data_IF_657062687504
#
_entry.id   IF_657062687504
#
_cell.length_a   1.000
_cell.length_b   1.000
_cell.length_c   1.000
_cell.angle_alpha   90.00
_cell.angle_beta   90.00
_cell.angle_gamma   90.00
#
_symmetry.space_group_name_H-M   'P 1'
#
loop_
_entity.id
_entity.type
_entity.pdbx_description
1 polymer ?
#
# COMPACT_ATOMS: atom_id res chain seq x y z
N UNK A 1 -14.87 -10.47 3.38
CA UNK A 1 -15.76 -9.58 2.99
C UNK A 1 -16.00 -10.03 1.31
N UNK A 2 -17.44 -10.55 1.03
CA UNK A 2 -18.07 -10.95 0.56
C UNK A 2 -18.37 -10.21 -0.85
N UNK A 3 -18.00 -9.47 -1.99
CA UNK A 3 -18.40 -8.86 -3.05
C UNK A 3 -19.19 -9.68 -3.58
N UNK A 4 -20.92 -9.04 -3.49
CA UNK A 4 -21.65 -9.32 -4.60
C UNK A 4 -21.42 -8.39 -6.20
N UNK A 5 -20.92 -9.88 -6.98
CA UNK A 5 -21.05 -9.33 -8.44
C UNK A 5 -22.54 -9.39 -9.12
N UNK A 6 -23.04 -7.63 -9.01
CA UNK A 6 -24.40 -7.92 -9.77
C UNK A 6 -24.35 -8.10 -11.10
N UNK A 7 -25.42 -9.23 -11.20
CA UNK A 7 -25.23 -9.86 -12.54
C UNK A 7 -25.50 -9.34 -13.62
N UNK A 8 -25.30 -7.74 -14.05
CA UNK A 8 -25.00 -6.97 -15.27
C UNK A 8 -23.38 -6.94 -15.58
N UNK A 9 -22.41 -6.57 -14.37
CA UNK A 9 -21.24 -5.80 -14.56
C UNK A 9 -20.42 -6.95 -15.06
N UNK A 10 -19.47 -6.75 -15.83
CA UNK A 10 -18.23 -8.11 -15.95
C UNK A 10 -17.14 -7.33 -15.31
N UNK A 11 -16.95 -6.15 -14.47
CA UNK A 11 -15.68 -5.85 -14.29
C UNK A 11 -16.20 -4.89 -12.92
N UNK A 12 -15.29 -4.87 -12.25
CA UNK A 12 -15.35 -3.97 -10.89
C UNK A 12 -14.11 -3.36 -10.48
N UNK A 13 -14.46 -1.91 -10.17
CA UNK A 13 -12.89 -1.30 -9.71
C UNK A 13 -13.25 -0.62 -8.44
N UNK A 14 -12.30 -1.03 -7.42
CA UNK A 14 -12.31 -0.71 -6.04
C UNK A 14 -10.69 -0.52 -6.09
N UNK A 15 -10.43 1.23 -5.33
CA UNK A 15 -9.28 1.61 -5.28
C UNK A 15 -8.08 0.79 -6.36
N UNK A 16 -6.95 0.54 -6.24
CA UNK A 16 -6.36 0.36 -7.15
C UNK A 16 -6.49 -1.39 -7.30
N UNK A 17 -7.68 -1.45 -7.77
CA UNK A 17 -7.95 -3.04 -8.29
C UNK A 17 -8.72 -2.87 -9.05
N UNK A 18 -8.78 -3.80 -9.79
CA UNK A 18 -9.66 -4.03 -11.00
C UNK A 18 -10.15 -5.39 -10.82
N UNK A 19 -11.65 -5.77 -10.62
CA UNK A 19 -11.60 -7.48 -10.42
C UNK A 19 -12.29 -7.59 -12.41
N UNK A 20 -12.49 -8.58 -12.11
CA UNK A 20 -13.00 -9.57 -13.74
C UNK A 20 -13.17 -10.52 -13.44
N UNK A 21 -14.29 -11.28 -14.59
CA UNK A 21 -14.38 -12.45 -14.82
C UNK A 21 -13.60 -13.13 -15.57
N UNK A 22 -12.82 -13.66 -15.36
CA UNK A 22 -11.48 -14.49 -16.46
C UNK A 22 -11.94 -15.70 -16.64
N UNK A 23 -10.81 -16.34 -17.49
CA UNK A 23 -11.19 -17.85 -18.07
C UNK A 23 -11.77 -18.75 -16.69
N UNK A 24 -10.73 -18.41 -16.05
CA UNK A 24 -10.99 -19.41 -14.54
C UNK A 24 -12.61 -19.60 -13.91
N UNK A 25 -12.90 -18.54 -14.10
CA UNK A 25 -14.54 -17.73 -13.42
C UNK A 25 -15.07 -18.87 -13.37
N UNK A 26 -15.72 -19.33 -14.58
CA UNK A 26 -16.89 -20.95 -14.60
C UNK A 26 -16.63 -22.04 -14.00
N UNK A 27 -15.29 -22.41 -13.91
CA UNK A 27 -14.57 -23.38 -13.48
C UNK A 27 -14.61 -23.48 -11.58
N UNK A 28 -13.75 -22.53 -11.40
CA UNK A 28 -13.31 -22.18 -9.85
C UNK A 28 -14.18 -20.98 -8.98
N UNK A 29 -15.26 -20.45 -9.99
CA UNK A 29 -15.79 -19.49 -8.78
C UNK A 29 -15.29 -17.78 -8.68
N UNK A 30 -14.09 -18.19 -8.73
CA UNK A 30 -13.39 -17.01 -8.15
C UNK A 30 -12.64 -15.80 -9.04
N UNK A 31 -12.81 -14.88 -8.84
CA UNK A 31 -12.93 -13.54 -9.79
C UNK A 31 -11.25 -13.16 -10.22
N UNK A 32 -10.90 -12.60 -10.90
CA UNK A 32 -9.25 -12.42 -11.09
C UNK A 32 -9.42 -11.43 -10.87
N UNK A 33 -7.87 -10.84 -10.08
CA UNK A 33 -7.69 -9.53 -10.04
C UNK A 33 -6.14 -8.99 -10.59
N UNK A 34 -6.74 -7.32 -11.33
CA UNK A 34 -5.22 -6.56 -11.55
C UNK A 34 -5.19 -5.41 -11.41
N UNK A 35 -4.29 -4.63 -11.53
CA UNK A 35 -3.72 -2.81 -10.93
C UNK A 35 -4.93 -2.40 -11.47
N UNK A 36 -5.68 -1.62 -10.99
CA UNK A 36 -6.73 -0.38 -11.74
C UNK A 36 -5.49 0.84 -11.80
N UNK A 37 -5.27 1.63 -13.05
CA UNK A 37 -4.78 2.98 -13.37
C UNK A 37 -5.53 3.70 -12.99
N UNK A 38 -5.90 4.93 -12.48
CA UNK A 38 -7.00 6.09 -12.17
C UNK A 38 -6.82 6.58 -13.81
N UNK A 39 -7.56 7.30 -14.65
CA UNK A 39 -7.32 8.28 -16.00
C UNK A 39 -6.76 9.13 -15.38
N UNK A 40 -6.82 9.88 -14.23
CA UNK A 40 -5.85 11.03 -13.93
C UNK A 40 -3.88 10.62 -13.62
N UNK A 41 -4.09 9.52 -13.57
CA UNK A 41 -2.61 8.86 -13.13
C UNK A 41 -1.34 9.57 -14.51
N UNK A 42 -1.03 10.33 -14.07
CA UNK A 42 0.28 10.52 -15.06
C UNK A 42 1.30 9.95 -14.63
N UNK A 43 1.51 9.17 -14.22
CA UNK A 43 2.57 8.71 -13.79
C UNK A 43 4.40 9.12 -13.70
N UNK A 44 3.76 10.05 -13.03
CA UNK A 44 5.10 11.14 -12.37
C UNK A 44 6.52 10.26 -11.89
N UNK A 45 6.94 9.60 -12.50
CA UNK A 45 7.96 9.15 -11.71
C UNK A 45 9.37 9.93 -11.56
N UNK A 46 10.06 9.75 -10.43
CA UNK A 46 11.36 10.36 -9.82
C UNK A 46 12.48 10.09 -11.46
N UNK A 47 12.97 11.48 -11.61
CA UNK A 47 14.24 11.44 -12.82
C UNK A 47 15.55 11.15 -12.11
N UNK A 48 16.23 10.21 -12.86
CA UNK A 48 17.36 10.42 -12.50
C UNK A 48 18.43 10.87 -11.68
N UNK A 49 18.57 12.39 -12.34
CA UNK A 49 19.22 13.21 -12.40
C UNK A 49 18.31 14.14 -11.02
N UNK A 50 17.45 13.80 -10.64
CA UNK A 50 17.36 14.32 -9.23
C UNK A 50 17.91 13.80 -7.67
N UNK A 51 17.68 14.93 -7.06
CA UNK A 51 19.13 14.42 -5.58
C UNK A 51 18.66 13.23 -4.70
N UNK A 52 17.47 12.61 -5.03
CA UNK A 52 17.63 11.30 -4.44
C UNK A 52 18.09 9.81 -4.06
N UNK A 53 18.66 9.37 -3.46
CA UNK A 53 19.44 8.29 -3.01
C UNK A 53 19.81 6.99 -3.84
N UNK A 54 20.38 6.42 -3.77
CA UNK A 54 20.28 5.01 -4.89
C UNK A 54 19.41 4.20 -4.13
N UNK A 55 19.32 4.18 -3.03
CA UNK A 55 18.26 3.23 -2.08
C UNK A 55 16.95 3.18 -2.17
N UNK A 56 16.68 5.13 -2.49
CA UNK A 56 14.94 5.26 -2.91
C UNK A 56 14.42 4.84 -4.38
N UNK A 57 15.63 5.05 -5.40
CA UNK A 57 15.15 4.84 -6.39
C UNK A 57 15.23 2.86 -7.14
N UNK A 58 16.39 2.38 -6.07
CA UNK A 58 15.82 0.57 -6.12
C UNK A 58 14.57 0.37 -5.15
N UNK A 59 14.37 1.13 -4.14
CA UNK A 59 12.83 0.63 -3.25
C UNK A 59 11.60 1.01 -3.99
N UNK A 60 11.92 2.46 -4.73
CA UNK A 60 10.50 2.22 -5.52
C UNK A 60 10.34 1.53 -6.67
N UNK A 61 10.81 1.38 -7.28
CA UNK A 61 11.23 0.19 -8.41
C UNK A 61 10.38 -1.28 -8.41
N UNK A 62 11.36 -1.71 -6.92
CA UNK A 62 11.30 -2.86 -6.31
C UNK A 62 9.58 -3.32 -6.01
N UNK A 63 8.88 -2.03 -5.33
CA UNK A 63 8.03 -1.93 -4.64
C UNK A 63 6.66 -1.50 -5.59
N UNK A 64 6.91 -1.10 -6.78
CA UNK A 64 6.21 -0.86 -8.14
C UNK A 64 5.64 -2.39 -8.46
N UNK A 65 6.47 -3.12 -8.81
CA UNK A 65 6.94 -4.68 -9.58
C UNK A 65 6.39 -5.44 -8.60
N UNK A 66 6.66 -5.76 -7.16
CA UNK A 66 6.06 -6.36 -6.24
C UNK A 66 4.32 -5.92 -5.59
N UNK A 67 4.02 -4.64 -6.12
CA UNK A 67 2.53 -4.41 -6.43
C UNK A 67 2.01 -4.72 -7.30
N UNK A 68 2.38 -5.18 -8.78
CA UNK A 68 2.38 -5.71 -9.95
C UNK A 68 1.47 -7.49 -9.58
N UNK A 69 3.09 -7.43 -9.06
CA UNK A 69 3.11 -9.10 -8.70
C UNK A 69 2.23 -9.79 -7.96
N UNK A 70 1.60 -8.70 -7.05
CA UNK A 70 0.48 -9.08 -5.65
C UNK A 70 -0.80 -8.73 -6.51
N UNK A 71 -0.70 -7.78 -6.77
CA UNK A 71 -2.11 -7.68 -7.25
C UNK A 71 -2.93 -8.15 -8.38
N UNK A 72 -1.95 -8.56 -9.77
CA UNK A 72 -2.85 -9.59 -10.91
C UNK A 72 -2.19 -10.63 -10.30
N UNK A 73 -4.00 -11.72 -10.67
CA UNK A 73 -4.00 -13.09 -10.89
C UNK A 73 -3.14 -13.91 -12.12
N UNK A 74 -2.85 -13.03 -13.08
CA UNK A 74 -2.72 -13.19 -14.30
C UNK A 74 -1.05 -13.24 -14.91
N UNK A 75 -0.28 -13.91 -15.26
CA UNK A 75 0.70 -13.28 -15.40
C UNK A 75 1.07 -12.25 -16.87
N UNK A 76 0.44 -12.88 -17.39
CA UNK A 76 -0.17 -11.65 -18.66
C UNK A 76 -0.24 -10.22 -18.21
N UNK A 77 -1.35 -9.80 -17.48
CA UNK A 77 -1.51 -8.93 -17.01
C UNK A 77 -0.26 -7.94 -16.35
N UNK A 78 0.68 -8.93 -15.52
CA UNK A 78 1.89 -8.35 -14.44
C UNK A 78 2.77 -8.01 -15.59
N UNK A 79 3.20 -8.50 -16.54
CA UNK A 79 3.96 -8.41 -17.54
C UNK A 79 3.44 -6.95 -18.34
N UNK A 80 2.43 -7.34 -18.76
CA UNK A 80 1.77 -5.94 -19.39
C UNK A 80 2.29 -4.74 -18.74
N UNK A 81 1.59 -4.53 -17.02
CA UNK A 81 2.18 -3.62 -16.31
C UNK A 81 3.80 -3.28 -16.07
N UNK A 82 4.30 -4.30 -15.73
CA UNK A 82 5.65 -4.39 -15.64
C UNK A 82 6.83 -3.47 -17.24
N UNK A 83 6.08 -4.21 -18.44
CA UNK A 83 6.29 -3.66 -19.35
C UNK A 83 6.14 -1.97 -19.27
N UNK A 84 4.78 -1.59 -19.53
CA UNK A 84 4.28 -0.44 -19.40
C UNK A 84 5.22 0.74 -18.74
N UNK A 85 5.57 0.48 -16.94
CA UNK A 85 6.13 0.51 -16.29
C UNK A 85 7.95 0.94 -16.37
N UNK A 86 8.47 -0.01 -16.96
CA UNK A 86 9.58 -0.08 -17.24
C UNK A 86 10.16 1.20 -18.81
N UNK A 87 8.93 1.20 -19.54
CA UNK A 87 9.07 2.20 -20.63
C UNK A 87 8.75 3.50 -20.15
N UNK A 88 8.31 3.58 -19.03
CA UNK A 88 7.85 5.06 -18.51
C UNK A 88 9.14 5.71 -17.83
N UNK A 89 9.91 4.53 -16.66
CA UNK A 89 11.67 4.73 -16.46
C UNK A 89 12.50 4.86 -17.19
N UNK A 90 12.60 4.52 -18.34
CA UNK A 90 13.88 4.23 -19.48
C UNK A 90 13.71 5.83 -20.12
N UNK A 91 12.31 6.56 -19.70
CA UNK A 91 12.09 8.19 -20.69
C UNK A 91 11.81 9.00 -19.22
N UNK A 92 12.94 8.25 -18.46
CA UNK A 92 13.21 9.30 -17.05
C UNK A 92 14.89 8.91 -17.08
N UNK A 93 15.28 8.59 -17.92
CA UNK A 93 16.80 8.54 -17.90
C UNK A 93 17.68 7.15 -16.78
N UNK A 94 16.39 6.31 -16.38
CA UNK A 94 16.80 5.06 -15.72
C UNK A 94 17.41 4.20 -16.54
N UNK A 95 18.44 3.63 -16.48
CA UNK A 95 19.18 2.71 -17.18
C UNK A 95 18.22 0.88 -17.17
N UNK A 96 18.62 0.37 -18.08
CA UNK A 96 17.67 -1.22 -18.47
C UNK A 96 18.33 -2.29 -17.28
N UNK A 97 19.62 -1.59 -16.90
CA UNK A 97 20.75 -2.48 -15.60
C UNK A 97 20.30 -2.03 -14.49
N UNK A 98 19.96 -0.88 -13.97
CA UNK A 98 19.59 -0.10 -12.33
C UNK A 98 18.47 -1.01 -12.52
N UNK A 99 17.35 -0.92 -13.45
CA UNK A 99 16.24 -1.15 -13.49
C UNK A 99 16.37 -2.90 -12.94
N UNK A 100 17.02 -3.99 -13.82
CA UNK A 100 17.10 -5.41 -13.49
C UNK A 100 18.21 -5.45 -12.01
N UNK A 101 18.92 -4.23 -11.59
CA UNK A 101 19.67 -4.52 -10.50
C UNK A 101 18.45 -4.47 -9.34
N UNK A 102 17.88 -3.78 -9.43
CA UNK A 102 16.59 -3.37 -8.35
C UNK A 102 15.38 -3.98 -8.25
N UNK A 103 15.06 -4.65 -9.38
CA UNK A 103 13.94 -5.40 -9.24
C UNK A 103 14.74 -7.31 -9.56
N UNK A 104 15.89 -8.04 -9.54
CA UNK A 104 16.46 -8.77 -9.42
C UNK A 104 15.69 -9.85 -8.20
N UNK A 105 15.25 -11.04 -8.44
CA UNK A 105 14.75 -11.67 -7.90
C UNK A 105 13.22 -11.35 -7.44
N UNK A 106 12.66 -10.83 -8.28
CA UNK A 106 11.17 -10.94 -8.75
C UNK A 106 10.51 -11.58 -9.95
N UNK A 107 10.37 -12.82 -9.93
CA UNK A 107 9.85 -13.93 -11.00
C UNK A 107 8.52 -13.85 -10.49
N UNK A 108 7.19 -13.93 -11.64
CA UNK A 108 5.61 -14.15 -10.87
C UNK A 108 5.71 -15.43 -10.53
N UNK A 109 6.38 -16.25 -11.14
CA UNK A 109 6.71 -17.88 -10.42
C UNK A 109 6.42 -18.18 -9.11
N UNK A 110 7.13 -16.97 -8.43
CA UNK A 110 7.26 -16.64 -7.25
C UNK A 110 5.84 -15.94 -6.63
N UNK A 111 5.41 -15.64 -6.95
CA UNK A 111 4.10 -15.41 -6.29
C UNK A 111 3.68 -15.69 -4.95
N UNK A 112 3.56 -16.72 -5.17
CA UNK A 112 2.83 -17.50 -3.83
C UNK A 112 3.45 -17.03 -2.20
N UNK A 113 5.20 -17.06 -2.85
CA UNK A 113 5.60 -17.07 -1.70
C UNK A 113 5.94 -15.52 -1.35
N UNK A 114 4.80 -14.86 -1.82
CA UNK A 114 4.89 -13.10 -1.52
C UNK A 114 3.72 -12.68 -1.14
N UNK A 115 3.24 -14.19 -0.57
CA UNK A 115 1.46 -14.07 0.43
C UNK A 115 1.95 -15.04 1.46
N UNK A 116 3.46 -15.56 1.75
CA UNK A 116 3.93 -16.36 2.57
C UNK A 116 3.43 -15.33 3.94
N UNK A 117 3.27 -15.68 4.93
CA UNK A 117 3.76 -14.76 6.49
C UNK A 117 5.48 -15.23 6.69
N UNK A 118 5.98 -14.20 6.68
CA UNK A 118 7.39 -14.65 7.26
C UNK A 118 7.34 -15.07 8.94
N UNK A 119 7.58 -15.80 9.45
CA UNK A 119 8.15 -16.07 10.78
C UNK A 119 8.83 -15.47 11.03
N UNK A 120 8.47 -13.65 11.46
CA UNK A 120 9.49 -12.86 11.81
C UNK A 120 9.92 -13.20 13.49
N UNK A 121 11.49 -13.45 13.72
CA UNK A 121 11.53 -13.36 14.75
C UNK A 121 11.61 -11.80 15.68
N UNK A 122 10.56 -11.49 16.91
CA UNK A 122 10.87 -10.27 17.06
C UNK A 122 12.35 -9.73 17.41
N UNK A 123 12.74 -8.75 17.09
CA UNK A 123 13.96 -7.90 16.86
C UNK A 123 13.71 -7.27 18.12
N UNK A 124 14.44 -7.12 19.63
CA UNK A 124 14.06 -6.51 20.08
C UNK A 124 14.07 -5.03 19.74
N UNK A 125 12.88 -4.08 20.10
CA UNK A 125 12.60 -2.65 19.52
C UNK A 125 14.03 -1.72 20.48
N UNK A 126 14.93 -1.31 19.26
CA UNK A 126 15.09 -0.17 19.77
C UNK A 126 14.54 0.80 21.07
N UNK A 127 14.70 1.27 22.00
CA UNK A 127 13.99 1.77 22.83
C UNK A 127 13.18 3.06 22.71
N UNK A 128 11.84 1.93 22.79
CA UNK A 128 10.80 3.20 22.99
C UNK A 128 11.03 4.15 23.56
N UNK A 129 10.94 5.54 23.19
CA UNK A 129 10.54 7.03 23.75
C UNK A 129 9.46 6.88 23.97
N UNK A 130 9.06 6.51 25.46
CA UNK A 130 8.08 7.14 26.40
C UNK A 130 7.53 8.20 25.97
N UNK A 131 6.88 9.04 25.80
CA UNK A 131 6.35 10.18 26.37
C UNK A 131 4.88 9.85 27.21
N UNK A 132 4.91 9.56 27.82
CA UNK A 132 3.99 10.24 29.68
C UNK A 132 3.36 11.47 28.74
N UNK A 133 1.97 11.01 28.62
CA UNK A 133 1.25 11.80 28.38
C UNK A 133 0.99 12.53 29.78
N UNK A 134 1.43 13.62 30.36
CA UNK A 134 0.91 14.81 31.51
C UNK A 134 -0.14 15.38 31.10
N UNK A 135 -1.51 15.16 31.14
CA UNK A 135 -2.60 15.99 31.09
C UNK A 135 -2.48 17.14 32.59
N UNK A 136 -2.47 18.22 32.22
CA UNK A 136 -2.51 19.45 32.71
C UNK A 136 -3.42 19.81 33.71
N UNK A 137 -4.28 18.76 33.54
CA UNK A 137 -5.69 19.19 34.44
C UNK A 137 -5.95 18.01 35.10
N UNK A 138 -5.45 17.69 36.53
CA UNK A 138 -6.46 17.07 37.44
C UNK A 138 -7.64 16.65 37.16
N UNK A 139 -8.05 15.90 37.02
CA UNK A 139 -9.69 15.33 37.15
C UNK A 139 -10.45 15.75 38.95
N UNK A 140 -10.79 17.09 38.82
CA UNK A 140 -11.62 17.46 39.75
C UNK A 140 -12.77 17.44 39.71
N UNK A 141 -13.45 16.21 40.96
CA UNK A 141 -14.67 15.71 40.75
C UNK A 141 -15.29 17.32 40.40
N UNK A 142 -16.63 16.78 39.63
CA UNK A 142 -17.59 17.89 39.60
C UNK A 142 -18.42 18.21 40.63
N UNK A 143 -18.26 17.63 42.02
CA UNK A 143 -19.17 18.12 42.62
C UNK A 143 -18.33 18.91 43.98
N UNK A 144 -17.20 18.89 43.73
CA UNK A 144 -16.05 19.98 44.67
C UNK A 144 -16.65 21.62 44.48
N UNK A 145 -17.13 22.16 43.22
CA UNK A 145 -16.64 22.80 42.59
C UNK A 145 -17.72 23.91 42.91
N UNK A 146 -19.15 23.38 43.51
CA UNK A 146 -20.84 23.95 43.78
C UNK A 146 -20.71 24.09 44.93
N UNK A 147 -20.25 23.74 46.12
CA UNK A 147 -20.00 24.08 47.18
C UNK A 147 -19.72 25.74 47.72
N UNK A 148 -18.01 25.48 46.98
CA UNK A 148 -17.73 26.65 46.96
C UNK A 148 -17.97 28.02 46.45
N UNK A 149 -18.81 27.97 45.05
CA UNK A 149 -20.12 29.22 45.16
C UNK A 149 -20.89 29.51 46.03
N UNK A 150 -21.46 28.91 46.39
CA UNK A 150 -22.63 29.17 47.86
C UNK A 150 -22.43 29.70 49.15
N UNK A 151 -20.71 29.74 49.50
CA UNK A 151 -20.28 30.46 50.77
C UNK A 151 -19.98 32.00 50.13
N UNK A 152 -20.65 32.24 48.96
CA UNK A 152 -19.64 33.79 48.25
C UNK A 152 -21.35 34.58 48.21
N UNK A 153 -22.73 34.25 48.68
CA UNK A 153 -23.82 34.89 48.70
C UNK A 153 -24.42 35.15 50.03
N UNK A 154 -23.69 35.27 50.94
CA UNK A 154 -24.66 35.55 52.56
C UNK A 154 -23.46 36.46 52.94
N UNK A 155 -23.01 37.51 52.97
CA UNK A 155 -22.62 38.57 53.51
C UNK A 155 -22.77 39.82 53.17
#
# INVERSE_FOLDING_TARGET
MTFYCYKRERNLTFLDLKFFKGNKFHSSGFLDTKVYTKPTETFQYVDRNSAHSLATFKGFMKCEELRYARLCSNETDFLEKRNSFTEKLLTRNISPEELASATNGLDYKQRTNLFASKNMEIKQRCHSFSKEHTPLYQNVSPKASFNKALEFHCK
#
